data_IF_588246076798
#
_entry.id   IF_588246076798
#
_cell.length_a   1.000
_cell.length_b   1.000
_cell.length_c   1.000
_cell.angle_alpha   90.00
_cell.angle_beta   90.00
_cell.angle_gamma   90.00
#
_symmetry.space_group_name_H-M   'P 1'
#
loop_
_entity.id
_entity.type
_entity.pdbx_description
1 polymer ?
#
# COMPACT_ATOMS: atom_id res chain seq x y z
N UNK A 1 -12.71 -15.31 3.36
CA UNK A 1 -12.03 -14.10 2.71
C UNK A 1 -12.25 -12.46 3.38
N UNK A 2 -10.92 -11.84 3.03
CA UNK A 2 -10.84 -10.59 3.72
C UNK A 2 -11.48 -9.37 2.70
N UNK A 3 -12.13 -8.16 3.17
CA UNK A 3 -12.88 -7.42 2.91
C UNK A 3 -11.52 -5.92 2.18
N UNK A 4 -12.11 -6.00 0.92
CA UNK A 4 -10.59 -5.23 0.05
C UNK A 4 -11.97 -4.05 -0.21
N UNK A 5 -11.47 -2.80 0.49
CA UNK A 5 -12.05 -1.38 -0.04
C UNK A 5 -10.92 -0.28 -0.37
N UNK A 6 -11.26 0.16 -1.47
CA UNK A 6 -10.42 1.08 -2.10
C UNK A 6 -11.42 2.34 -2.75
N UNK A 7 -11.12 3.45 -2.45
CA UNK A 7 -12.17 4.28 -3.16
C UNK A 7 -11.07 5.50 -3.95
N UNK A 8 -11.34 5.96 -5.20
CA UNK A 8 -10.41 6.68 -5.98
C UNK A 8 -10.75 8.16 -4.97
N UNK A 9 -8.80 8.45 -5.22
CA UNK A 9 -8.89 10.01 -4.51
C UNK A 9 -8.61 9.49 -2.94
N UNK A 10 -8.41 8.39 -2.93
CA UNK A 10 -8.59 7.80 -1.03
C UNK A 10 -7.28 8.25 -0.45
N UNK A 11 -7.25 9.13 0.66
CA UNK A 11 -5.67 9.10 1.13
C UNK A 11 -5.69 8.04 2.40
N UNK A 12 -6.67 6.71 3.02
CA UNK A 12 -6.25 5.69 3.41
C UNK A 12 -6.78 4.65 2.73
N UNK A 13 -6.31 3.41 2.51
CA UNK A 13 -6.78 2.18 1.69
C UNK A 13 -6.37 1.24 2.43
N UNK A 14 -7.08 0.36 2.65
CA UNK A 14 -7.17 -0.91 3.64
C UNK A 14 -7.80 -2.17 3.48
N UNK A 15 -7.05 -3.03 4.67
CA UNK A 15 -7.69 -4.95 4.00
C UNK A 15 -7.17 -5.55 5.43
N UNK A 16 -8.39 -5.88 5.92
CA UNK A 16 -8.79 -6.80 7.27
C UNK A 16 -9.42 -7.81 6.71
N UNK A 17 -8.76 -9.05 7.76
CA UNK A 17 -9.63 -10.19 7.83
C UNK A 17 -10.35 -9.95 9.16
N UNK A 18 -10.27 -9.48 9.74
CA UNK A 18 -11.35 -8.69 11.34
C UNK A 18 -12.43 -8.24 10.66
N UNK A 19 -13.47 -8.85 10.75
CA UNK A 19 -15.07 -8.49 10.57
C UNK A 19 -15.42 -6.98 11.46
N UNK A 20 -15.12 -7.21 12.36
CA UNK A 20 -15.21 -5.70 13.51
C UNK A 20 -13.90 -5.01 13.99
N UNK A 21 -13.82 -4.06 13.50
CA UNK A 21 -12.17 -3.38 14.00
C UNK A 21 -12.11 -3.42 15.32
N UNK A 22 -12.90 -3.07 16.03
CA UNK A 22 -13.46 -3.95 17.63
C UNK A 22 -12.73 -4.45 18.46
N UNK A 23 -12.73 -6.01 17.34
CA UNK A 23 -11.42 -7.07 17.31
C UNK A 23 -10.17 -7.24 17.28
N UNK A 24 -9.75 -5.98 16.88
CA UNK A 24 -8.19 -6.44 16.12
C UNK A 24 -7.78 -5.63 17.46
N UNK A 25 -6.19 -6.53 17.54
CA UNK A 25 -5.45 -6.28 18.36
C UNK A 25 -4.19 -5.74 17.94
N UNK A 26 -4.15 -5.24 16.72
CA UNK A 26 -2.89 -5.10 15.88
C UNK A 26 -3.61 -3.87 14.71
N UNK A 27 -2.78 -2.82 14.79
CA UNK A 27 -3.27 -1.61 13.90
C UNK A 27 -1.85 -1.73 13.33
N UNK A 28 -1.46 -1.50 11.94
CA UNK A 28 -0.39 -1.31 11.24
C UNK A 28 -0.54 -0.19 10.39
N UNK A 29 -0.04 0.38 10.25
CA UNK A 29 0.25 1.78 9.22
C UNK A 29 1.48 1.67 8.30
N UNK A 30 1.29 1.91 7.17
CA UNK A 30 2.22 1.96 5.55
C UNK A 30 2.28 3.80 5.31
N UNK A 31 3.01 4.54 6.09
CA UNK A 31 2.59 5.67 5.31
C UNK A 31 3.32 5.67 3.65
N UNK A 32 3.08 6.50 3.26
CA UNK A 32 3.64 6.54 1.32
C UNK A 32 4.29 7.42 1.70
N UNK A 33 5.10 7.69 0.54
CA UNK A 33 6.38 8.62 0.29
C UNK A 33 6.39 9.08 -1.30
N UNK A 34 6.09 8.25 -1.81
CA UNK A 34 6.13 8.38 -3.63
C UNK A 34 4.81 7.65 -4.15
N UNK A 35 4.51 7.89 -5.37
CA UNK A 35 3.64 7.25 -6.42
C UNK A 35 3.76 6.23 -6.81
N UNK A 36 3.77 4.96 -6.86
CA UNK A 36 3.70 3.51 -8.16
C UNK A 36 2.76 3.80 -9.08
N UNK A 37 3.84 4.26 -10.29
CA UNK A 37 2.80 4.40 -11.59
C UNK A 37 2.94 3.16 -12.26
N UNK A 38 3.92 2.28 -12.28
CA UNK A 38 3.79 1.27 -12.78
C UNK A 38 2.63 0.00 -12.93
N UNK A 39 3.01 -0.72 -14.07
CA UNK A 39 1.71 -2.03 -14.25
C UNK A 39 2.20 -3.04 -13.45
N UNK A 40 3.09 -3.54 -13.07
CA UNK A 40 3.78 -5.20 -12.52
C UNK A 40 4.68 -4.63 -11.01
N UNK A 41 4.05 -5.87 -10.52
CA UNK A 41 5.16 -5.74 -9.31
C UNK A 41 6.50 -5.46 -9.48
N UNK A 42 6.88 -6.07 -10.55
CA UNK A 42 8.36 -6.91 -10.94
C UNK A 42 9.34 -5.14 -11.11
N UNK A 43 8.43 -4.38 -11.79
CA UNK A 43 9.08 -2.70 -12.46
C UNK A 43 9.30 -2.09 -10.89
N UNK A 44 8.45 -2.20 -9.71
CA UNK A 44 8.40 -1.58 -8.71
C UNK A 44 10.19 -1.13 -8.12
N UNK A 45 10.91 -1.92 -8.24
CA UNK A 45 12.54 -1.42 -8.43
C UNK A 45 13.36 -0.53 -8.58
N UNK A 46 12.34 -0.16 -10.10
CA UNK A 46 13.38 1.07 -10.80
C UNK A 46 12.47 2.37 -10.47
N UNK A 47 13.06 3.46 -10.58
CA UNK A 47 12.67 4.29 -10.28
C UNK A 47 12.20 5.23 -11.30
N UNK A 48 12.03 4.97 -12.58
CA UNK A 48 11.03 5.16 -13.78
C UNK A 48 9.75 4.93 -13.26
N UNK A 49 9.45 4.33 -12.57
CA UNK A 49 7.87 3.91 -12.36
C UNK A 49 7.27 4.15 -10.92
N UNK A 50 8.35 5.48 -10.51
CA UNK A 50 7.90 5.88 -8.89
C UNK A 50 7.50 7.74 -9.12
N UNK A 51 6.69 8.53 -8.82
CA UNK A 51 6.82 9.74 -9.26
C UNK A 51 6.45 10.28 -7.66
N UNK A 52 7.62 10.95 -7.36
CA UNK A 52 7.67 11.46 -6.01
C UNK A 52 8.92 10.58 -5.48
N UNK A 53 9.39 11.38 -4.23
CA UNK A 53 10.35 10.70 -3.54
C UNK A 53 11.64 11.06 -3.76
N UNK A 54 13.12 10.26 -3.45
CA UNK A 54 14.31 10.31 -3.52
C UNK A 54 14.50 8.60 -4.85
N UNK A 55 16.08 9.76 -5.66
CA UNK A 55 16.14 8.50 -6.67
C UNK A 55 17.22 7.79 -5.65
N UNK A 56 16.96 6.61 -6.44
CA UNK A 56 17.45 5.41 -5.25
C UNK A 56 16.74 4.57 -4.46
N UNK A 57 15.83 5.14 -4.44
CA UNK A 57 15.00 4.46 -3.35
C UNK A 57 13.77 3.76 -3.45
N UNK A 58 13.34 3.66 -4.86
CA UNK A 58 12.17 3.12 -5.06
C UNK A 58 12.21 1.82 -4.70
N UNK A 59 13.24 0.74 -4.77
CA UNK A 59 12.84 -0.67 -3.79
C UNK A 59 12.59 -0.45 -1.89
N UNK A 60 13.48 1.10 -1.88
CA UNK A 60 12.60 0.98 -0.33
C UNK A 60 11.23 1.19 0.01
N UNK A 61 11.03 1.69 -1.01
CA UNK A 61 9.23 2.03 -1.03
C UNK A 61 8.55 0.88 -1.37
N UNK A 62 9.12 -0.27 -2.09
CA UNK A 62 8.50 -1.41 -2.28
C UNK A 62 8.64 -2.06 -1.10
N UNK A 63 10.17 -2.76 -0.03
CA UNK A 63 10.27 -3.19 0.74
C UNK A 63 9.30 -2.79 1.79
N UNK A 64 8.97 -1.43 2.16
CA UNK A 64 8.09 -0.98 3.02
C UNK A 64 6.66 -0.81 2.82
N UNK A 65 6.15 -1.08 2.17
CA UNK A 65 4.54 -1.89 1.74
C UNK A 65 5.04 -3.24 2.16
N UNK A 66 5.74 -4.24 1.76
CA UNK A 66 5.85 -5.39 1.35
C UNK A 66 5.86 -5.68 3.37
N UNK A 67 6.80 -5.06 3.65
CA UNK A 67 7.07 -5.37 5.36
C UNK A 67 5.92 -4.83 6.26
N UNK A 68 4.84 -4.01 6.08
CA UNK A 68 3.33 -4.29 6.46
C UNK A 68 2.80 -5.11 6.35
N UNK A 69 2.77 -5.71 5.13
CA UNK A 69 2.06 -6.69 4.86
C UNK A 69 2.45 -8.09 5.41
N UNK A 70 3.39 -8.38 5.41
CA UNK A 70 4.16 -9.58 5.85
C UNK A 70 3.97 -9.43 7.46
N UNK A 71 4.00 -7.98 8.19
CA UNK A 71 3.42 -7.99 9.38
C UNK A 71 2.27 -8.16 9.69
N UNK A 72 1.70 -7.44 9.04
CA UNK A 72 -0.12 -7.56 9.32
C UNK A 72 -0.88 -9.06 8.83
N UNK A 73 -0.14 -10.07 8.66
CA UNK A 73 -0.20 -11.51 7.71
C UNK A 73 0.34 -12.33 9.30
N UNK A 74 1.22 -11.94 9.71
CA UNK A 74 1.36 -12.99 11.02
C UNK A 74 0.06 -13.13 12.34
N UNK A 75 -0.86 -12.13 12.56
CA UNK A 75 -1.61 -12.25 13.28
C UNK A 75 -3.31 -12.08 12.72
N UNK A 76 -3.65 -12.81 12.33
CA UNK A 76 -4.90 -12.16 12.04
C UNK A 76 -6.50 -11.68 12.43
N UNK A 77 -5.97 -10.67 13.75
CA UNK A 77 -6.66 -9.64 13.90
C UNK A 77 -5.96 -8.74 13.88
N UNK A 78 -4.99 -8.35 12.95
CA UNK A 78 -4.36 -7.10 12.23
C UNK A 78 -5.28 -6.58 11.37
N UNK A 79 -4.88 -5.46 11.63
CA UNK A 79 -6.19 -4.63 10.69
C UNK A 79 -4.39 -4.00 9.76
N UNK A 80 -4.50 -3.56 8.78
CA UNK A 80 -3.47 -2.92 7.89
C UNK A 80 -3.85 -1.50 6.69
N UNK A 81 -3.33 -0.61 7.01
CA UNK A 81 -3.87 0.28 6.60
C UNK A 81 -2.32 1.14 5.20
N UNK A 82 -2.53 1.10 3.88
CA UNK A 82 -1.77 2.55 3.80
C UNK A 82 -2.12 3.86 3.80
N UNK A 83 -1.55 4.62 4.14
CA UNK A 83 -1.50 6.24 4.73
C UNK A 83 -1.35 6.98 3.32
N UNK A 84 -1.24 7.89 2.74
CA UNK A 84 -1.24 9.11 1.79
C UNK A 84 -1.63 9.66 0.80
N UNK A 85 -2.05 10.44 0.65
CA UNK A 85 -2.87 11.76 -0.70
C UNK A 85 -2.31 11.74 -1.58
N UNK A 86 -2.96 12.30 -2.57
CA UNK A 86 -2.58 12.89 -4.24
C UNK A 86 -1.74 14.02 -3.88
N UNK A 87 -0.49 13.37 -3.84
CA UNK A 87 0.67 14.48 -3.24
C UNK A 87 1.45 15.03 -4.33
N UNK A 88 1.15 14.20 -5.44
CA UNK A 88 2.01 14.81 -7.16
C UNK A 88 0.72 14.95 -7.97
N UNK A 89 0.83 16.03 -8.32
CA UNK A 89 -0.26 16.50 -10.22
C UNK A 89 0.08 15.11 -11.32
N UNK A 90 1.83 15.17 -11.21
CA UNK A 90 2.21 13.90 -12.50
C UNK A 90 1.79 12.61 -12.25
N UNK A 91 1.31 12.00 -10.84
CA UNK A 91 0.69 10.90 -10.69
C UNK A 91 -0.57 10.68 -11.01
N UNK A 92 -1.40 11.55 -11.71
CA UNK A 92 -2.94 11.93 -12.26
C UNK A 92 -3.67 11.88 -10.46
N UNK A 93 -4.88 10.60 -11.01
CA UNK A 93 -5.58 10.29 -9.64
C UNK A 93 -5.23 9.62 -9.02
N UNK A 94 -3.98 9.33 -8.85
CA UNK A 94 -3.32 8.23 -7.58
C UNK A 94 -2.82 8.91 -6.69
N UNK A 95 -3.84 8.72 -5.48
CA UNK A 95 -2.78 8.74 -4.10
C UNK A 95 -1.32 7.63 -3.81
N UNK A 96 -0.81 8.43 -3.15
CA UNK A 96 0.12 7.12 -2.58
C UNK A 96 -0.24 5.91 -1.71
N UNK A 97 -1.80 6.13 -1.11
CA UNK A 97 -2.21 5.33 -0.44
C UNK A 97 -2.70 4.10 -1.13
N UNK A 98 -3.12 3.98 -2.51
CA UNK A 98 -3.73 3.29 -3.43
C UNK A 98 -3.02 2.94 -4.11
N UNK A 99 -1.59 3.74 -4.53
CA UNK A 99 -0.47 3.07 -5.46
C UNK A 99 -0.01 1.81 -4.66
N UNK A 100 0.52 2.10 -3.79
CA UNK A 100 0.93 0.99 -2.29
C UNK A 100 0.16 -0.29 -2.12
N UNK A 101 -1.58 0.22 -2.60
CA UNK A 101 -2.73 -0.80 -2.48
C UNK A 101 -2.36 -1.32 -3.28
N UNK A 102 -2.05 -1.04 -4.60
CA UNK A 102 -2.19 -1.43 -5.77
C UNK A 102 -0.98 -2.64 -6.11
N UNK A 103 0.05 -2.47 -5.84
CA UNK A 103 1.45 -2.99 -6.09
C UNK A 103 1.66 -4.23 -4.91
N UNK A 104 1.10 -4.01 -3.79
CA UNK A 104 0.15 -4.89 -2.63
C UNK A 104 -0.54 -5.98 -3.54
N UNK A 105 -1.41 -5.80 -3.74
CA UNK A 105 -2.62 -6.50 -4.33
C UNK A 105 -1.73 -7.53 -5.37
N UNK A 106 -1.39 -7.47 -6.38
CA UNK A 106 -0.60 -7.54 -7.65
C UNK A 106 0.32 -8.81 -7.05
N UNK A 107 0.58 -9.00 -5.87
CA UNK A 107 1.29 -9.76 -4.89
C UNK A 107 0.91 -11.08 -4.46
N UNK A 108 -0.52 -11.33 -4.25
CA UNK A 108 -1.30 -12.33 -3.98
C UNK A 108 -1.28 -12.94 -3.11
N UNK A 109 -0.45 -12.65 -1.96
CA UNK A 109 -0.80 -12.08 -0.53
C UNK A 109 -2.01 -12.30 0.37
N UNK A 110 -3.04 -11.67 -0.16
CA UNK A 110 -4.03 -11.64 0.70
C UNK A 110 -5.66 -12.73 0.01
N UNK A 111 -5.29 -13.43 -0.15
CA UNK A 111 -5.72 -15.47 -0.25
C UNK A 111 -5.57 -16.08 0.31
#
# INVERSE_FOLDING_TARGET
>A
MAEKTAMLGSSIVGTSSVKNYKDAKYLLIVPGHAVYVGREAASAHLDDYWIGGFKGEAKFYTEHAFAGISEAGKDEKSILIFSGGQTREKAGPFSEAQSYWALSDQHLWLT
#
